data_IF_469463393782
#
_entry.id   IF_469463393782
#
_cell.length_a   1.000
_cell.length_b   1.000
_cell.length_c   1.000
_cell.angle_alpha   90.00
_cell.angle_beta   90.00
_cell.angle_gamma   90.00
#
_symmetry.space_group_name_H-M   'P 1'
#
loop_
_entity.id
_entity.type
_entity.pdbx_description
1 polymer ?
#
# COMPACT_ATOMS: atom_id res chain seq x y z
N UNK A 1 0.71 -1.23 26.65
CA UNK A 1 -0.85 -0.74 26.38
C UNK A 1 -1.45 -0.88 25.68
N UNK A 2 -2.74 -1.95 25.89
CA UNK A 2 -3.79 -2.22 24.54
C UNK A 2 -4.50 -0.86 24.56
N UNK A 3 -4.88 -0.34 23.43
CA UNK A 3 -5.76 0.54 22.90
C UNK A 3 -7.02 -0.24 22.11
N UNK A 4 -8.24 0.06 22.68
CA UNK A 4 -8.96 -0.78 21.60
C UNK A 4 -9.63 0.36 19.46
N UNK A 5 -9.27 -0.07 19.09
CA UNK A 5 -9.61 0.23 17.90
C UNK A 5 -11.14 0.35 17.42
N UNK A 6 -12.04 1.28 17.52
CA UNK A 6 -13.20 0.97 17.26
C UNK A 6 -13.51 0.99 15.76
N UNK A 7 -12.37 0.89 14.88
CA UNK A 7 -12.57 0.99 13.53
C UNK A 7 -11.98 -0.21 13.37
N UNK A 8 -11.05 -1.10 14.02
CA UNK A 8 -10.75 -2.66 13.41
C UNK A 8 -11.79 -3.17 14.55
N UNK A 9 -12.57 -3.26 15.26
CA UNK A 9 -13.36 -3.78 16.36
C UNK A 9 -12.61 -4.80 17.58
N UNK A 10 -10.61 -4.67 17.40
CA UNK A 10 -9.85 -4.99 18.21
C UNK A 10 -8.90 -4.31 19.08
N UNK A 11 -8.49 -4.88 19.78
CA UNK A 11 -7.47 -4.16 21.10
C UNK A 11 -5.97 -4.52 20.28
N UNK A 12 -5.32 -3.79 20.02
CA UNK A 12 -4.22 -3.84 19.70
C UNK A 12 -3.10 -2.70 21.06
N UNK A 13 -1.95 -3.59 20.85
CA UNK A 13 -0.61 -2.99 21.42
C UNK A 13 -0.22 -1.91 20.97
N UNK A 14 -0.39 -0.53 21.52
CA UNK A 14 -0.31 0.96 21.20
C UNK A 14 1.38 1.06 20.85
N UNK A 15 2.43 0.76 22.09
CA UNK A 15 3.89 0.52 21.35
C UNK A 15 4.10 -0.17 20.05
N UNK A 16 3.49 -2.05 19.86
CA UNK A 16 3.64 -2.31 18.58
C UNK A 16 3.41 -1.51 17.60
N UNK A 17 2.03 -0.98 17.28
CA UNK A 17 1.41 -0.13 16.15
C UNK A 17 2.13 1.08 15.71
N UNK A 18 2.99 1.97 16.72
CA UNK A 18 3.71 3.02 16.73
C UNK A 18 4.80 2.24 15.69
N UNK A 19 5.65 1.31 16.84
CA UNK A 19 6.91 0.67 16.46
C UNK A 19 7.22 0.30 14.70
N UNK A 20 5.61 -0.41 14.46
CA UNK A 20 5.59 -0.24 13.27
C UNK A 20 5.26 0.89 11.82
N UNK A 21 4.42 1.87 12.43
CA UNK A 21 4.16 2.97 11.85
C UNK A 21 5.33 3.95 11.38
N UNK A 22 6.33 3.75 12.48
CA UNK A 22 7.75 4.20 12.41
C UNK A 22 8.39 3.74 11.41
N UNK A 23 8.81 2.33 11.78
CA UNK A 23 9.58 1.66 10.41
C UNK A 23 9.06 1.47 9.33
N UNK A 24 7.76 1.64 8.85
CA UNK A 24 7.42 1.43 7.81
C UNK A 24 7.05 2.63 7.26
N UNK A 25 6.96 3.52 8.15
CA UNK A 25 7.33 5.05 7.29
C UNK A 25 8.71 5.70 7.04
N UNK A 26 9.34 5.29 7.55
CA UNK A 26 10.95 5.12 7.31
C UNK A 26 11.41 4.69 6.01
N UNK A 27 11.48 3.23 6.00
CA UNK A 27 11.34 2.54 4.56
C UNK A 27 10.54 2.93 3.50
N UNK A 28 9.48 3.90 3.61
CA UNK A 28 8.28 3.72 2.65
C UNK A 28 8.85 4.97 1.88
N UNK A 29 9.46 6.08 3.33
CA UNK A 29 10.03 7.53 2.70
C UNK A 29 11.40 7.52 2.16
N UNK A 30 12.03 6.03 2.40
CA UNK A 30 13.32 5.76 1.85
C UNK A 30 13.34 5.79 0.25
N UNK A 31 12.21 4.49 -0.04
CA UNK A 31 12.02 3.99 -1.38
C UNK A 31 11.35 4.99 -2.15
N UNK A 32 10.20 5.59 -1.45
CA UNK A 32 9.38 6.33 -1.99
C UNK A 32 8.32 6.04 -2.84
N UNK A 33 8.12 4.82 -3.01
CA UNK A 33 6.90 3.92 -3.39
C UNK A 33 5.55 4.15 -2.73
N UNK A 34 5.48 4.65 -1.66
CA UNK A 34 4.01 5.04 -1.18
C UNK A 34 3.84 3.55 -0.39
N UNK A 35 4.08 4.12 0.61
CA UNK A 35 3.84 2.77 2.28
C UNK A 35 2.81 1.33 2.25
N UNK A 36 1.72 1.76 1.45
CA UNK A 36 0.43 1.22 1.17
C UNK A 36 0.78 -0.29 1.31
N UNK A 37 1.77 -0.69 0.85
CA UNK A 37 2.13 -2.21 -0.06
C UNK A 37 2.77 -3.14 1.29
N UNK A 38 3.62 -2.08 2.36
CA UNK A 38 3.59 -2.87 3.54
C UNK A 38 3.21 -2.92 4.60
N UNK A 39 2.54 -1.75 5.13
CA UNK A 39 1.99 -1.60 5.94
C UNK A 39 0.73 -2.81 6.09
N UNK A 40 -0.32 -2.26 5.41
CA UNK A 40 -1.49 -3.25 4.98
C UNK A 40 -1.42 -5.24 5.43
N UNK A 41 -0.20 -5.43 4.59
CA UNK A 41 -0.25 -6.60 5.29
C UNK A 41 0.42 -7.47 6.83
N UNK A 42 1.32 -6.38 7.03
CA UNK A 42 1.57 -6.20 8.75
C UNK A 42 0.58 -5.81 9.36
N UNK A 43 -0.82 -5.16 9.16
CA UNK A 43 -1.94 -4.84 10.06
C UNK A 43 -2.91 -5.92 10.17
N UNK A 44 -2.48 -6.68 8.52
CA UNK A 44 -3.32 -8.30 8.51
C UNK A 44 -2.80 -9.20 9.15
N UNK A 45 -1.21 -9.18 9.57
CA UNK A 45 -0.92 -10.28 10.01
C UNK A 45 -1.10 -9.74 11.66
N UNK A 46 -1.21 -8.74 12.37
CA UNK A 46 -1.88 -8.57 13.64
C UNK A 46 -3.39 -8.72 13.87
N UNK A 47 -4.04 -9.36 13.03
CA UNK A 47 -5.47 -9.73 13.24
C UNK A 47 -6.35 -8.58 12.57
N UNK A 48 -5.92 -7.67 12.24
CA UNK A 48 -6.79 -6.70 11.75
C UNK A 48 -7.86 -6.79 10.23
N UNK A 49 -8.82 -6.44 10.19
CA UNK A 49 -9.71 -6.52 9.16
C UNK A 49 -8.94 -6.44 7.84
N UNK A 50 -8.76 -7.26 6.58
CA UNK A 50 -7.89 -6.55 5.80
C UNK A 50 -8.56 -5.35 5.07
N UNK A 51 -10.18 -5.27 5.56
CA UNK A 51 -10.67 -3.87 4.84
C UNK A 51 -10.04 -2.75 5.27
N UNK A 52 -10.58 -2.70 7.00
CA UNK A 52 -9.50 -1.85 7.85
C UNK A 52 -7.80 -1.59 7.28
N UNK A 53 -7.28 -2.63 7.35
CA UNK A 53 -5.52 -2.57 7.14
C UNK A 53 -5.63 -1.90 5.06
N UNK A 54 -6.36 -2.13 4.12
CA UNK A 54 -6.35 -1.34 2.71
C UNK A 54 -6.68 -0.33 3.26
N UNK A 55 -7.92 0.21 3.86
CA UNK A 55 -7.96 1.62 4.02
C UNK A 55 -7.28 2.51 5.05
N UNK A 56 -6.31 1.75 6.01
CA UNK A 56 -5.38 2.72 6.40
C UNK A 56 -3.94 2.85 5.93
N UNK A 57 -3.81 1.81 4.95
CA UNK A 57 -2.76 1.74 3.92
C UNK A 57 -2.81 3.18 2.60
N UNK A 58 -4.06 2.75 2.31
CA UNK A 58 -4.42 4.45 1.39
C UNK A 58 -4.39 5.30 1.83
N UNK A 59 -4.53 5.56 2.69
CA UNK A 59 -4.72 7.32 3.68
C UNK A 59 -3.22 7.09 4.18
N UNK A 60 -2.09 6.25 4.30
CA UNK A 60 -0.96 6.44 4.64
C UNK A 60 0.29 6.87 3.28
N UNK A 61 -0.75 6.32 2.21
CA UNK A 61 -0.04 6.53 1.11
C UNK A 61 -0.10 8.34 0.83
N UNK A 62 -1.11 9.04 1.03
CA UNK A 62 -1.50 10.80 0.48
C UNK A 62 -0.64 11.14 1.06
N UNK A 63 0.21 10.93 2.29
CA UNK A 63 1.10 11.46 2.93
C UNK A 63 2.16 11.43 2.58
N UNK A 64 2.79 10.10 2.14
CA UNK A 64 4.63 9.80 1.62
C UNK A 64 4.65 10.26 0.13
N UNK A 65 3.03 10.51 -0.88
CA UNK A 65 2.76 10.75 -2.09
C UNK A 65 2.80 12.30 -2.23
N UNK A 66 2.22 12.69 -1.37
CA UNK A 66 2.10 14.18 -1.34
C UNK A 66 3.58 15.01 -1.20
N UNK A 67 4.20 14.52 -0.26
CA UNK A 67 5.89 15.05 0.49
C UNK A 67 6.11 14.25 -0.68
N UNK A 68 6.57 13.49 -1.71
CA UNK A 68 7.06 12.89 -2.48
C UNK A 68 6.86 14.13 -3.83
N UNK A 69 5.60 13.93 -4.19
CA UNK A 69 5.17 15.27 -5.32
C UNK A 69 5.78 16.62 -4.66
N UNK A 70 5.53 17.34 -3.62
CA UNK A 70 6.16 18.22 -3.36
C UNK A 70 7.56 18.47 -3.49
N UNK A 71 8.25 17.76 -3.08
CA UNK A 71 9.80 17.80 -3.22
C UNK A 71 10.39 17.84 -4.77
N UNK A 72 9.41 17.05 -5.68
CA UNK A 72 10.05 16.50 -7.27
C UNK A 72 9.44 18.24 -7.46
N UNK A 73 8.05 18.57 -7.41
CA UNK A 73 7.88 20.03 -7.88
C UNK A 73 8.65 20.56 -7.47
N UNK A 74 9.56 21.45 -6.52
CA UNK A 74 10.43 22.30 -6.03
C UNK A 74 11.34 21.84 -7.45
N UNK A 75 11.84 20.68 -7.77
CA UNK A 75 12.87 20.36 -8.82
C UNK A 75 12.44 20.33 -10.26
N UNK A 76 11.13 21.27 -10.51
CA UNK A 76 10.65 21.09 -11.63
C UNK A 76 10.38 19.97 -12.68
N UNK A 77 10.23 18.85 -11.97
CA UNK A 77 10.29 17.94 -12.62
C UNK A 77 8.56 17.00 -12.31
N UNK A 78 7.58 17.69 -12.27
CA UNK A 78 6.47 17.25 -12.39
C UNK A 78 5.47 17.92 -13.45
N UNK A 79 5.52 16.89 -13.65
CA UNK A 79 4.30 16.56 -15.35
C UNK A 79 2.68 16.94 -14.35
N UNK A 80 2.34 17.95 -14.39
CA UNK A 80 1.28 17.95 -13.92
C UNK A 80 -0.36 17.74 -14.90
N UNK A 81 -0.32 17.74 -16.77
CA UNK A 81 -0.80 16.96 -17.04
C UNK A 81 -0.88 15.59 -17.16
N UNK A 82 0.17 14.53 -16.78
CA UNK A 82 0.30 13.19 -16.34
C UNK A 82 -0.34 13.38 -15.55
N UNK A 83 -0.38 13.98 -14.35
CA UNK A 83 -1.19 14.26 -12.89
C UNK A 83 -2.38 14.17 -12.86
N UNK A 84 -2.71 14.90 -13.76
CA UNK A 84 -4.58 15.13 -13.67
C UNK A 84 -5.00 13.69 -14.11
N UNK A 85 -4.65 13.06 -15.20
CA UNK A 85 -4.89 11.90 -15.93
C UNK A 85 -4.77 10.92 -14.70
N UNK A 86 -3.50 10.70 -14.69
CA UNK A 86 -3.25 9.44 -13.45
C UNK A 86 -4.49 9.86 -11.91
N UNK A 87 -4.69 10.81 -11.63
CA UNK A 87 -5.59 11.34 -10.39
C UNK A 87 -7.21 10.32 -11.12
N UNK A 88 -7.65 11.30 -12.31
CA UNK A 88 -8.73 10.45 -13.11
C UNK A 88 -8.74 9.34 -13.39
N UNK A 89 -7.94 8.45 -13.38
CA UNK A 89 -7.99 7.10 -13.66
C UNK A 89 -8.01 6.28 -11.95
N UNK A 90 -7.21 6.87 -11.35
CA UNK A 90 -7.11 6.71 -9.73
C UNK A 90 -8.60 7.13 -8.92
N UNK A 91 -9.22 8.20 -9.54
CA UNK A 91 -10.77 7.98 -8.56
C UNK A 91 -12.10 7.37 -9.11
N UNK A 92 -11.68 6.98 -10.22
CA UNK A 92 -12.60 6.32 -10.86
C UNK A 92 -12.54 4.62 -10.75
N UNK A 93 -11.08 4.36 -10.79
CA UNK A 93 -10.59 3.11 -10.15
C UNK A 93 -11.19 2.83 -8.91
N UNK A 94 -10.73 3.62 -8.27
CA UNK A 94 -10.79 3.50 -6.77
C UNK A 94 -12.07 3.58 -6.23
N UNK A 95 -13.36 4.72 -6.97
CA UNK A 95 -14.45 4.63 -6.60
C UNK A 95 -15.04 3.05 -6.95
N UNK A 96 -15.06 2.44 -8.37
CA UNK A 96 -15.59 1.48 -8.35
C UNK A 96 -15.13 0.06 -7.60
N UNK A 97 -13.99 0.19 -7.16
CA UNK A 97 -13.29 -1.11 -6.26
C UNK A 97 -13.83 -0.67 -5.37
N UNK A 98 -14.37 0.58 -4.51
CA UNK A 98 -15.27 0.51 -3.14
C UNK A 98 -16.40 0.08 -3.34
N UNK A 99 -16.85 0.22 -4.61
CA UNK A 99 -18.31 -0.44 -4.88
C UNK A 99 -18.24 -1.37 -5.05
N UNK A 100 -17.64 -2.58 -5.52
CA UNK A 100 -17.52 -4.12 -5.56
C UNK A 100 -16.96 -4.43 -4.24
N UNK A 101 -15.52 -3.72 -3.49
CA UNK A 101 -15.82 -4.31 -1.97
C UNK A 101 -16.66 -4.55 -1.00
N UNK A 102 -17.78 -3.36 -1.23
CA UNK A 102 -18.99 -3.53 -0.07
C UNK A 102 -20.15 -4.29 -0.70
N UNK A 103 -20.09 -5.01 -2.20
CA UNK A 103 -21.04 -5.86 -2.32
C UNK A 103 -20.39 -7.07 -2.28
N UNK A 104 -18.88 -7.22 -2.01
CA UNK A 104 -18.12 -8.73 -1.78
C UNK A 104 -18.22 -8.82 -0.26
N UNK A 105 -18.66 -7.43 0.33
CA UNK A 105 -18.60 -7.49 1.90
C UNK A 105 -20.23 -8.36 2.39
N UNK A 106 -21.07 -7.90 1.70
CA UNK A 106 -22.66 -8.47 1.73
C UNK A 106 -22.37 -9.88 1.82
N UNK A 107 -21.65 -10.42 0.60
CA UNK A 107 -21.51 -11.74 0.37
C UNK A 107 -20.49 -12.58 1.38
N UNK A 108 -20.15 -11.99 2.42
CA UNK A 108 -19.39 -13.02 3.36
C UNK A 108 -17.70 -12.94 3.13
N UNK A 109 -17.46 -12.22 1.47
CA UNK A 109 -16.23 -13.18 1.26
C UNK A 109 -14.75 -12.00 1.04
N UNK A 110 -15.15 -10.54 1.39
CA UNK A 110 -14.58 -9.44 0.77
C UNK A 110 -13.21 -9.60 1.70
N UNK A 111 -13.14 -10.06 2.82
CA UNK A 111 -11.98 -10.61 3.86
C UNK A 111 -10.72 -11.40 3.07
N UNK A 112 -11.62 -12.52 2.31
CA UNK A 112 -10.73 -13.48 1.68
C UNK A 112 -10.13 -13.23 0.69
N UNK A 113 -10.93 -12.43 -0.20
CA UNK A 113 -10.61 -11.55 -1.56
C UNK A 113 -9.61 -10.85 -1.35
N UNK A 114 -9.73 -10.19 -0.63
CA UNK A 114 -8.69 -8.64 0.02
C UNK A 114 -7.51 -9.56 -0.41
N UNK A 115 -7.64 -10.25 1.26
CA UNK A 115 -6.23 -11.55 0.99
C UNK A 115 -5.58 -12.03 -0.31
N UNK A 116 -6.18 -12.69 -0.67
CA UNK A 116 -5.74 -13.29 -1.79
C UNK A 116 -5.21 -12.30 -2.92
N UNK A 117 -5.86 -11.23 -3.40
CA UNK A 117 -5.63 -10.41 -4.37
C UNK A 117 -4.43 -10.07 -4.03
N UNK A 118 -4.62 -9.59 -2.53
CA UNK A 118 -2.89 -8.87 -2.43
C UNK A 118 -1.77 -9.47 -2.26
N UNK A 119 -1.92 -10.88 -1.76
CA UNK A 119 -1.11 -12.10 -1.90
C UNK A 119 -0.55 -12.13 -3.71
N UNK A 120 -1.77 -12.33 -4.27
CA UNK A 120 -1.05 -12.68 -5.57
C UNK A 120 -0.67 -10.63 -6.34
N UNK A 121 -1.22 -10.01 -5.91
CA UNK A 121 -0.66 -8.48 -6.89
C UNK A 121 1.06 -8.66 -6.18
N UNK A 122 1.25 -8.76 -4.87
CA UNK A 122 2.53 -8.61 -4.34
C UNK A 122 3.39 -9.98 -4.79
N UNK A 123 3.14 -10.98 -5.11
CA UNK A 123 3.62 -11.96 -5.26
C UNK A 123 3.97 -11.84 -7.11
N UNK A 124 3.17 -11.77 -7.66
CA UNK A 124 3.39 -11.51 -8.76
C UNK A 124 4.41 -10.49 -9.19
N UNK A 125 4.18 -9.10 -8.70
CA UNK A 125 5.11 -7.95 -8.91
C UNK A 125 6.73 -7.89 -7.87
N UNK A 126 6.51 -9.05 -7.05
CA UNK A 126 7.86 -9.28 -5.98
C UNK A 126 8.60 -10.06 -7.16
N UNK A 127 7.67 -11.03 -7.61
CA UNK A 127 8.54 -12.40 -8.56
C UNK A 127 8.71 -11.78 -9.81
N UNK A 128 8.24 -10.64 -10.56
CA UNK A 128 8.80 -9.93 -11.64
C UNK A 128 9.71 -8.97 -11.28
N UNK A 129 10.36 -8.19 -10.44
CA UNK A 129 11.38 -7.45 -10.03
C UNK A 129 12.67 -8.16 -9.46
N UNK A 130 12.25 -9.79 -8.97
CA UNK A 130 13.12 -10.58 -8.88
C UNK A 130 13.63 -11.25 -9.76
N UNK A 131 12.91 -11.65 -11.09
CA UNK A 131 13.29 -12.30 -12.45
C UNK A 131 14.45 -10.75 -12.96
N UNK A 132 13.68 -9.69 -13.12
CA UNK A 132 14.37 -8.61 -13.66
C UNK A 132 15.93 -8.61 -12.92
N UNK A 133 16.32 -8.23 -11.76
CA UNK A 133 17.12 -8.55 -11.14
C UNK A 133 17.85 -9.32 -11.38
N UNK A 134 17.56 -10.30 -11.43
CA UNK A 134 18.37 -12.06 -11.70
C UNK A 134 18.98 -11.89 -13.34
N UNK A 135 18.27 -11.33 -14.07
CA UNK A 135 18.42 -11.28 -15.32
C UNK A 135 19.76 -9.91 -15.83
N UNK A 136 19.38 -8.89 -15.23
CA UNK A 136 20.19 -7.90 -14.91
C UNK A 136 21.88 -8.10 -14.18
N UNK A 137 21.54 -9.01 -13.24
CA UNK A 137 23.10 -9.82 -12.59
C UNK A 137 23.87 -10.70 -13.53
N UNK A 138 23.03 -11.59 -14.69
CA UNK A 138 23.85 -12.43 -15.04
C UNK A 138 24.18 -11.54 -16.39
N UNK A 139 23.83 -10.46 -17.04
CA UNK A 139 24.32 -9.85 -18.63
C UNK A 139 25.29 -9.33 -17.77
N UNK A 140 25.23 -8.77 -16.65
CA UNK A 140 26.11 -7.63 -16.27
C UNK A 140 28.04 -8.55 -15.58
N UNK A 141 27.83 -10.31 -15.27
CA UNK A 141 28.95 -10.88 -15.52
C UNK A 141 29.85 -10.85 -16.53
N UNK A 142 29.42 -10.31 -17.81
CA UNK A 142 30.16 -10.33 -19.42
C UNK A 142 30.85 -9.14 -19.75
N UNK A 143 30.86 -8.54 -19.36
CA UNK A 143 31.78 -6.98 -19.35
C UNK A 143 33.04 -6.99 -18.29
#
# INVERSE_FOLDING_TARGET
MYFYLPVALTSVNSLITIGIGLIVGILTGLFGVGGGWLITPLLMMLGISPMVSVATGANQMVASASSGAYTHHKLGNVDFKMGWCLLGGSFFGGFIGAEVLKILNILGNADFVIKVTYVLLLGIVGAYMFSETLSKLKRKKWL
#
